data_IF_955353140549
#
_entry.id   IF_955353140549
#
_cell.length_a   1.000
_cell.length_b   1.000
_cell.length_c   1.000
_cell.angle_alpha   90.00
_cell.angle_beta   90.00
_cell.angle_gamma   90.00
#
_symmetry.space_group_name_H-M   'P 1'
#
loop_
_entity.id
_entity.type
_entity.pdbx_description
1 polymer ?
#
# COMPACT_ATOMS: atom_id res chain seq x y z
N UNK A 1 1.21 36.48 11.50
CA UNK A 1 2.14 36.70 10.99
C UNK A 1 2.23 37.76 9.98
N UNK A 2 3.29 38.46 9.49
CA UNK A 2 3.53 39.53 8.32
C UNK A 2 3.52 38.58 7.24
N UNK A 3 3.70 39.30 6.02
CA UNK A 3 4.28 38.69 4.86
C UNK A 3 5.61 38.55 4.90
N UNK A 4 6.44 39.57 5.38
CA UNK A 4 7.69 39.43 5.70
C UNK A 4 8.33 38.16 6.25
N UNK A 5 7.69 38.10 7.57
CA UNK A 5 7.98 37.01 8.54
C UNK A 5 7.43 35.35 7.75
N UNK A 6 6.45 35.48 6.82
CA UNK A 6 5.61 34.66 6.23
C UNK A 6 6.57 33.83 5.54
N UNK A 7 7.74 34.96 4.21
CA UNK A 7 8.61 35.01 3.69
C UNK A 7 9.87 34.25 3.44
N UNK A 8 9.98 34.86 5.00
CA UNK A 8 11.72 34.33 6.01
C UNK A 8 11.34 33.06 5.80
N UNK A 9 10.28 32.73 6.57
CA UNK A 9 9.82 30.79 6.98
C UNK A 9 9.84 30.11 5.64
N UNK A 10 9.25 31.10 4.35
CA UNK A 10 9.06 30.18 3.10
C UNK A 10 10.72 29.84 2.79
N UNK A 11 11.77 30.86 2.75
CA UNK A 11 12.85 31.19 2.33
C UNK A 11 14.08 29.83 3.44
N UNK A 12 13.43 30.17 4.81
CA UNK A 12 14.09 29.09 5.24
C UNK A 12 14.12 27.52 4.98
N UNK A 13 12.60 27.48 4.35
CA UNK A 13 12.47 26.10 3.66
C UNK A 13 12.86 25.70 2.76
N UNK A 14 12.57 26.72 1.55
CA UNK A 14 13.31 26.39 0.01
C UNK A 14 14.47 27.00 -0.60
N UNK A 15 14.72 27.45 0.19
CA UNK A 15 16.59 28.35 -0.12
C UNK A 15 15.94 29.99 -0.79
N UNK A 16 14.40 29.77 -1.06
CA UNK A 16 13.81 31.67 -1.94
C UNK A 16 12.26 31.30 -1.69
N UNK A 17 11.83 32.47 -1.67
CA UNK A 17 9.94 32.33 -2.19
C UNK A 17 9.70 32.38 -3.27
N UNK A 18 8.89 30.98 -3.92
CA UNK A 18 8.53 30.31 -4.78
C UNK A 18 7.52 31.29 -5.11
N UNK A 19 7.69 32.20 -6.77
CA UNK A 19 6.72 33.19 -6.94
C UNK A 19 4.77 32.75 -6.69
N UNK A 20 4.85 31.56 -6.99
CA UNK A 20 3.26 31.08 -6.49
C UNK A 20 2.56 31.77 -5.31
N UNK A 21 3.25 31.91 -4.15
CA UNK A 21 3.68 32.33 -2.87
C UNK A 21 3.46 33.80 -2.67
N UNK A 22 3.80 34.22 -4.13
CA UNK A 22 3.81 35.61 -3.84
C UNK A 22 2.58 36.38 -4.28
N UNK A 23 1.83 36.20 -5.31
CA UNK A 23 0.14 35.54 -5.93
C UNK A 23 -1.06 35.34 -4.46
N UNK A 24 -0.07 35.32 -3.59
CA UNK A 24 -1.19 34.47 -2.12
C UNK A 24 -1.73 36.26 -1.85
N UNK A 25 -2.93 36.70 -1.45
CA UNK A 25 -2.88 37.49 -0.34
C UNK A 25 -2.67 37.77 1.26
N UNK A 26 -2.25 39.06 1.40
CA UNK A 26 -1.91 38.97 2.86
C UNK A 26 -2.85 38.27 3.76
N UNK A 27 -4.15 38.64 3.57
CA UNK A 27 -5.26 38.20 4.17
C UNK A 27 -5.16 36.72 4.36
N UNK A 28 -4.70 35.81 3.75
CA UNK A 28 -4.75 34.36 3.35
C UNK A 28 -3.26 34.14 3.50
N UNK A 29 -2.76 34.52 3.06
CA UNK A 29 -0.93 33.83 3.00
C UNK A 29 -0.41 32.89 4.01
N UNK A 30 -0.81 33.29 5.18
CA UNK A 30 -0.53 32.64 6.34
C UNK A 30 -1.05 31.33 6.57
N UNK A 31 -2.38 31.37 6.45
CA UNK A 31 -3.07 30.21 6.48
C UNK A 31 -2.83 29.34 5.32
N UNK A 32 -2.22 29.52 3.99
CA UNK A 32 -2.13 28.80 3.01
C UNK A 32 -0.61 28.30 3.12
N UNK A 33 -0.13 29.26 3.54
CA UNK A 33 1.68 28.06 4.21
C UNK A 33 1.59 27.27 5.10
N UNK A 34 0.43 27.81 6.09
CA UNK A 34 0.55 26.38 7.37
C UNK A 34 -0.18 25.10 6.73
N UNK A 35 -1.07 24.92 5.54
CA UNK A 35 -1.91 24.60 4.97
C UNK A 35 -0.66 24.16 4.12
N UNK A 36 -0.13 24.29 3.62
CA UNK A 36 0.91 23.81 2.50
C UNK A 36 1.84 22.76 3.17
N UNK A 37 2.79 23.65 4.21
CA UNK A 37 3.36 22.72 5.17
C UNK A 37 2.89 20.74 5.68
N UNK A 38 1.37 21.38 6.28
CA UNK A 38 0.74 20.62 7.13
C UNK A 38 0.63 19.34 5.78
N UNK A 39 0.43 19.58 4.44
CA UNK A 39 -0.04 18.81 3.66
C UNK A 39 0.85 17.98 2.36
N UNK A 40 2.20 19.21 2.36
CA UNK A 40 3.77 18.65 1.67
C UNK A 40 4.63 17.94 2.49
N UNK A 41 4.33 18.49 3.76
CA UNK A 41 5.69 18.26 4.62
C UNK A 41 5.79 17.13 5.67
N UNK A 42 4.32 17.09 6.52
CA UNK A 42 4.24 16.61 7.70
C UNK A 42 4.12 15.24 7.17
N UNK A 43 4.32 14.08 8.18
CA UNK A 43 3.95 12.94 7.89
C UNK A 43 2.68 12.19 8.34
N UNK A 44 2.20 11.49 7.83
CA UNK A 44 0.48 10.82 7.35
C UNK A 44 0.43 9.08 7.45
N UNK A 45 -0.42 8.90 7.30
CA UNK A 45 -0.63 7.52 7.18
C UNK A 45 -0.21 6.77 5.87
N UNK A 46 0.25 7.26 4.87
CA UNK A 46 0.52 7.45 3.67
C UNK A 46 2.12 8.14 3.90
N UNK A 47 3.12 7.05 3.59
CA UNK A 47 4.20 7.55 3.44
C UNK A 47 4.50 8.56 2.22
N UNK A 48 5.55 9.29 2.23
CA UNK A 48 5.75 10.48 1.57
C UNK A 48 6.35 10.20 -0.10
N UNK A 49 6.75 9.03 0.02
CA UNK A 49 7.26 7.90 -1.34
C UNK A 49 5.75 7.78 -2.28
N UNK A 50 5.26 7.39 -1.10
CA UNK A 50 3.46 7.11 -2.19
C UNK A 50 2.90 7.88 -2.31
N UNK A 51 2.50 9.23 -1.44
CA UNK A 51 1.70 10.24 -1.48
C UNK A 51 2.64 11.12 -3.05
N UNK A 52 3.74 11.12 -2.76
CA UNK A 52 4.07 11.69 -4.54
C UNK A 52 4.08 11.27 -5.81
N UNK A 53 4.29 9.84 -5.43
CA UNK A 53 3.85 8.61 -6.57
C UNK A 53 2.50 8.94 -6.85
N UNK A 54 1.47 8.97 -6.30
CA UNK A 54 0.15 9.53 -6.49
C UNK A 54 0.25 10.55 -7.08
N UNK A 55 0.30 11.93 -6.11
CA UNK A 55 0.81 12.77 -7.20
C UNK A 55 1.24 12.77 -8.52
N UNK A 56 2.22 11.83 -8.86
CA UNK A 56 2.81 12.20 -10.62
C UNK A 56 1.67 11.22 -11.03
N UNK A 57 0.63 10.49 -10.59
CA UNK A 57 -0.11 9.73 -11.35
C UNK A 57 -1.90 10.66 -11.61
N UNK A 58 -1.99 11.71 -10.59
CA UNK A 58 -2.49 12.58 -10.86
C UNK A 58 -2.41 13.63 -11.89
N UNK A 59 -1.05 14.19 -11.77
CA UNK A 59 -0.41 15.07 -12.55
C UNK A 59 -0.75 14.46 -14.01
N UNK A 60 -0.37 13.19 -14.15
CA UNK A 60 -0.74 12.66 -16.06
C UNK A 60 -1.97 12.92 -16.29
N UNK A 61 -2.59 12.27 -15.80
CA UNK A 61 -3.96 12.54 -16.01
C UNK A 61 -5.00 13.71 -15.70
N UNK A 62 -4.45 14.48 -15.02
CA UNK A 62 -4.77 16.08 -15.36
C UNK A 62 -4.24 17.23 -16.09
N UNK A 63 -3.10 16.03 -17.01
CA UNK A 63 -2.35 17.12 -17.63
C UNK A 63 -1.63 18.08 -17.38
N UNK A 64 -1.36 18.32 -15.58
CA UNK A 64 -0.75 19.48 -15.22
C UNK A 64 1.24 19.04 -15.68
N UNK A 65 1.51 20.45 -16.45
CA UNK A 65 2.98 20.61 -16.62
C UNK A 65 3.69 20.43 -14.98
N UNK A 66 2.89 22.16 -14.33
CA UNK A 66 3.48 22.37 -12.72
C UNK A 66 3.80 20.89 -12.44
N UNK A 67 2.50 20.10 -12.11
CA UNK A 67 2.63 19.15 -10.96
C UNK A 67 3.70 18.05 -11.43
N UNK A 68 3.59 17.47 -12.74
CA UNK A 68 4.17 16.38 -13.43
C UNK A 68 5.95 17.05 -12.47
N UNK A 69 6.22 18.13 -13.42
CA UNK A 69 7.67 18.32 -12.75
C UNK A 69 7.60 18.17 -10.73
N UNK A 70 7.22 19.20 -10.45
CA UNK A 70 7.17 18.89 -9.13
C UNK A 70 6.53 17.75 -8.08
N UNK A 71 5.95 16.56 -8.62
CA UNK A 71 5.66 15.23 -7.52
C UNK A 71 6.82 14.29 -8.29
N UNK A 72 7.30 14.44 -9.39
CA UNK A 72 8.32 13.49 -10.32
C UNK A 72 9.33 14.21 -9.42
N UNK A 73 9.83 15.15 -8.85
CA UNK A 73 11.03 15.41 -8.23
C UNK A 73 10.94 15.26 -7.08
N UNK A 74 10.00 15.73 -6.04
CA UNK A 74 9.61 15.04 -4.98
C UNK A 74 9.76 13.85 -4.90
N UNK A 75 9.41 13.06 -5.72
CA UNK A 75 9.00 11.44 -5.42
C UNK A 75 10.51 11.24 -5.16
N UNK A 76 11.42 11.55 -6.23
CA UNK A 76 13.07 11.20 -6.14
C UNK A 76 13.46 11.37 -5.04
N UNK A 77 13.05 12.70 -4.42
CA UNK A 77 13.41 12.94 -3.41
C UNK A 77 13.38 12.37 -1.90
N UNK A 78 12.04 11.29 -2.14
CA UNK A 78 11.57 10.59 -0.73
C UNK A 78 12.11 9.28 -1.74
N UNK A 79 13.07 8.96 -2.21
CA UNK A 79 13.87 7.51 -2.32
C UNK A 79 13.06 7.08 -3.43
N UNK A 80 12.06 7.66 -4.31
CA UNK A 80 11.58 6.69 -6.14
C UNK A 80 12.50 6.55 -6.78
N UNK A 81 12.06 5.26 -7.46
CA UNK A 81 12.91 5.15 -8.24
C UNK A 81 12.30 5.29 -10.17
N UNK A 82 13.15 5.66 -11.22
CA UNK A 82 12.48 5.43 -12.20
C UNK A 82 11.33 4.71 -12.36
N UNK A 83 11.40 3.34 -11.80
CA UNK A 83 10.80 2.47 -11.88
C UNK A 83 9.28 1.96 -11.54
N UNK A 84 9.70 2.85 -10.18
CA UNK A 84 8.13 2.95 -9.12
C UNK A 84 7.15 4.05 -10.37
N UNK A 85 8.08 5.36 -10.69
CA UNK A 85 7.69 6.44 -11.52
C UNK A 85 6.59 5.98 -12.67
N UNK A 86 7.85 5.02 -13.13
CA UNK A 86 7.07 4.13 -14.69
C UNK A 86 5.62 3.56 -14.12
N UNK A 87 6.20 2.46 -13.01
CA UNK A 87 4.77 1.57 -12.78
C UNK A 87 3.08 2.34 -12.35
N UNK A 88 3.78 3.95 -11.07
CA UNK A 88 2.73 4.81 -11.15
C UNK A 88 2.05 5.02 -12.33
N UNK A 89 2.63 5.78 -13.57
CA UNK A 89 1.72 6.78 -14.36
C UNK A 89 1.15 5.28 -15.48
N UNK A 90 1.75 3.68 -14.97
CA UNK A 90 1.11 2.56 -15.76
C UNK A 90 -0.31 2.84 -15.44
N UNK A 91 -0.07 2.25 -13.69
CA UNK A 91 -1.02 2.28 -12.99
C UNK A 91 -2.37 3.50 -13.77
N UNK A 92 -1.92 4.94 -13.49
CA UNK A 92 -2.73 5.77 -13.51
C UNK A 92 -3.49 5.45 -15.24
N UNK A 93 -2.81 5.65 -16.39
CA UNK A 93 -3.23 5.25 -17.86
C UNK A 93 -4.18 4.07 -17.75
N UNK A 94 -3.93 2.74 -16.97
CA UNK A 94 -4.61 1.54 -17.17
C UNK A 94 -6.26 2.10 -16.35
N UNK A 95 -6.07 2.92 -15.32
CA UNK A 95 -7.36 3.32 -14.62
C UNK A 95 -7.90 4.38 -15.15
N UNK A 96 -7.04 4.88 -15.72
CA UNK A 96 -8.17 6.31 -16.70
C UNK A 96 -8.77 5.25 -17.88
N UNK A 97 -8.10 4.25 -18.75
CA UNK A 97 -8.38 3.52 -19.91
C UNK A 97 -9.69 2.51 -19.31
N UNK A 98 -9.82 2.21 -18.21
CA UNK A 98 -11.12 1.21 -17.97
C UNK A 98 -12.18 2.39 -17.35
N UNK A 99 -11.94 3.53 -16.94
CA UNK A 99 -13.11 4.58 -16.67
C UNK A 99 -13.90 5.28 -18.10
N UNK A 100 -12.75 5.23 -19.06
CA UNK A 100 -12.87 5.81 -20.21
C UNK A 100 -13.94 4.62 -20.83
N UNK A 101 -13.98 3.35 -20.82
CA UNK A 101 -14.30 1.93 -21.25
C UNK A 101 -15.66 2.09 -20.32
N UNK A 102 -16.02 1.77 -19.17
CA UNK A 102 -16.96 1.83 -18.65
C UNK A 102 -17.81 2.47 -18.38
N UNK A 103 -17.73 3.77 -18.23
CA UNK A 103 -18.28 4.90 -19.07
C UNK A 103 -18.44 5.22 -20.58
N UNK A 104 -17.95 4.89 -21.13
CA UNK A 104 -18.46 4.82 -22.55
C UNK A 104 -19.71 3.82 -22.82
N UNK A 105 -19.21 2.68 -22.24
CA UNK A 105 -20.51 1.36 -22.27
C UNK A 105 -21.74 1.85 -21.69
N UNK A 106 -21.57 2.89 -20.84
CA UNK A 106 -22.65 2.84 -20.04
C UNK A 106 -23.21 1.71 -19.04
N UNK A 107 -22.11 1.33 -18.79
CA UNK A 107 -22.65 -0.07 -17.69
C UNK A 107 -23.34 0.58 -16.32
N UNK A 108 -24.31 -0.73 -15.85
CA UNK A 108 -24.83 -0.26 -14.97
C UNK A 108 -24.30 -0.15 -13.84
N UNK A 109 -24.60 1.13 -12.79
CA UNK A 109 -23.50 0.99 -11.68
C UNK A 109 -24.05 0.14 -10.68
N UNK A 110 -25.26 -0.21 -10.63
CA UNK A 110 -25.60 -1.07 -9.29
C UNK A 110 -25.49 -2.48 -9.81
N UNK A 111 -25.30 -3.58 -10.92
CA UNK A 111 -24.73 -4.23 -11.33
C UNK A 111 -23.43 -4.33 -11.21
N UNK A 112 -22.59 -3.35 -11.77
CA UNK A 112 -21.09 -2.81 -11.51
C UNK A 112 -21.08 -3.00 -9.88
N UNK A 113 -21.29 -2.74 -9.32
CA UNK A 113 -21.12 -2.95 -7.59
C UNK A 113 -21.92 -4.17 -6.82
N UNK A 114 -22.59 -4.66 -7.25
CA UNK A 114 -23.17 -5.64 -7.14
C UNK A 114 -21.71 -6.88 -7.31
N UNK A 115 -21.63 -6.79 -8.95
CA UNK A 115 -20.86 -8.42 -9.18
C UNK A 115 -19.18 -7.45 -8.51
N UNK A 116 -18.72 -6.34 -8.22
CA UNK A 116 -17.41 -6.35 -7.46
C UNK A 116 -17.20 -6.63 -6.21
N UNK A 117 -18.42 -6.43 -5.01
CA UNK A 117 -18.64 -7.23 -3.87
C UNK A 117 -18.36 -8.64 -3.80
N UNK A 118 -19.77 -9.17 -5.07
CA UNK A 118 -19.61 -10.90 -4.92
C UNK A 118 -18.02 -11.10 -5.09
N UNK A 119 -17.61 -10.74 -6.16
CA UNK A 119 -16.00 -10.65 -6.23
C UNK A 119 -15.09 -10.22 -5.06
N UNK A 120 -15.16 -9.44 -4.39
CA UNK A 120 -14.69 -9.22 -3.44
C UNK A 120 -14.67 -10.40 -2.08
N UNK A 121 -15.93 -10.26 -1.81
CA UNK A 121 -16.23 -11.58 -0.98
C UNK A 121 -15.62 -12.90 -1.30
N UNK A 122 -16.01 -13.48 -2.86
CA UNK A 122 -15.09 -14.72 -3.24
C UNK A 122 -13.73 -14.44 -2.94
N UNK A 123 -12.48 -13.76 -3.39
CA UNK A 123 -11.15 -13.57 -3.05
C UNK A 123 -10.91 -13.18 -2.22
N UNK A 124 -11.90 -13.03 -0.48
CA UNK A 124 -11.65 -12.38 0.55
C UNK A 124 -11.83 -14.22 1.48
N UNK A 125 -12.54 -15.16 0.50
CA UNK A 125 -12.98 -16.03 1.14
C UNK A 125 -11.91 -17.62 0.45
N UNK A 126 -11.10 -17.14 -0.23
CA UNK A 126 -10.01 -17.78 -1.30
C UNK A 126 -8.85 -17.40 -0.29
N UNK A 127 -9.01 -16.12 0.01
CA UNK A 127 -7.57 -15.59 1.26
C UNK A 127 -7.81 -15.85 2.19
N UNK A 128 -8.53 -17.11 2.69
CA UNK A 128 -8.69 -17.78 3.90
C UNK A 128 -7.64 -17.22 5.16
N UNK A 129 -8.45 -17.07 6.33
CA UNK A 129 -7.74 -16.32 7.06
C UNK A 129 -6.47 -17.35 7.65
N UNK A 130 -5.36 -16.61 7.31
CA UNK A 130 -3.99 -17.61 7.34
C UNK A 130 -4.00 -18.63 8.39
N UNK A 131 -3.97 -19.55 7.85
CA UNK A 131 -3.36 -20.76 9.59
C UNK A 131 -2.35 -20.85 9.93
N UNK A 132 -2.10 -20.77 10.94
CA UNK A 132 -0.61 -21.17 12.15
C UNK A 132 -0.35 -22.56 12.22
N UNK A 133 0.85 -23.25 12.20
CA UNK A 133 1.16 -24.38 13.40
C UNK A 133 2.22 -23.84 13.94
N UNK A 134 2.21 -23.77 15.03
CA UNK A 134 3.64 -23.55 16.23
C UNK A 134 3.98 -25.39 16.31
N UNK A 135 5.29 -25.88 16.31
CA UNK A 135 6.02 -27.03 16.70
C UNK A 135 5.64 -27.21 18.24
N UNK A 136 6.01 -26.18 19.19
CA UNK A 136 5.96 -26.53 20.63
C UNK A 136 3.90 -26.67 20.65
N UNK A 137 3.37 -26.05 20.07
CA UNK A 137 2.02 -26.34 20.62
C UNK A 137 1.48 -28.00 20.27
N UNK A 138 2.17 -28.49 19.15
CA UNK A 138 2.55 -30.04 19.26
C UNK A 138 3.23 -31.07 20.24
N UNK A 139 3.74 -30.02 21.09
CA UNK A 139 4.63 -30.79 21.88
C UNK A 139 5.89 -31.02 22.12
N UNK A 140 6.78 -30.32 20.58
CA UNK A 140 8.18 -30.39 20.58
C UNK A 140 8.73 -29.80 21.02
N UNK A 141 10.11 -29.42 21.37
CA UNK A 141 11.10 -28.49 21.15
C UNK A 141 11.57 -27.72 20.30
N UNK A 142 10.91 -27.48 19.56
CA UNK A 142 10.90 -26.71 18.13
C UNK A 142 10.32 -25.40 18.08
N UNK A 143 10.82 -24.23 17.98
CA UNK A 143 10.36 -22.65 17.58
C UNK A 143 9.99 -22.43 16.28
N UNK A 144 9.56 -23.76 15.42
CA UNK A 144 9.35 -23.33 13.76
C UNK A 144 7.71 -23.17 13.85
N UNK A 145 7.49 -21.83 13.34
CA UNK A 145 5.93 -21.52 12.88
C UNK A 145 5.93 -21.93 11.36
N UNK A 146 5.12 -23.01 10.90
CA UNK A 146 4.46 -22.80 9.40
C UNK A 146 2.88 -22.13 9.84
N UNK A 147 3.35 -21.34 8.23
CA UNK A 147 1.73 -20.56 7.61
C UNK A 147 1.71 -21.15 6.52
N UNK A 148 0.43 -20.93 6.30
CA UNK A 148 -0.49 -21.20 5.19
C UNK A 148 -1.82 -21.10 5.01
N UNK A 149 -2.49 -21.13 3.93
CA UNK A 149 -3.93 -20.75 3.45
C UNK A 149 -5.07 -22.00 4.17
N UNK A 150 -4.82 -23.17 4.01
CA UNK A 150 -5.24 -24.36 4.01
C UNK A 150 -4.72 -24.79 4.91
N UNK A 151 -5.18 -26.34 5.74
CA UNK A 151 -4.52 -27.21 6.77
C UNK A 151 -3.80 -27.98 6.07
N UNK A 152 -3.71 -28.41 4.74
CA UNK A 152 -3.15 -29.08 3.92
C UNK A 152 -1.80 -28.16 3.58
N UNK A 153 -1.85 -27.40 3.15
CA UNK A 153 -0.75 -26.35 3.04
C UNK A 153 0.48 -26.21 4.07
N UNK A 154 -0.58 -26.44 5.20
CA UNK A 154 0.14 -25.84 6.38
C UNK A 154 0.49 -27.63 6.73
N UNK A 155 -0.10 -28.41 6.67
CA UNK A 155 0.64 -29.81 6.78
C UNK A 155 1.60 -30.30 6.02
N UNK A 156 1.61 -29.89 4.71
CA UNK A 156 3.05 -30.26 3.79
C UNK A 156 4.06 -29.44 4.39
N UNK A 157 4.07 -28.29 4.38
CA UNK A 157 4.98 -27.17 4.74
C UNK A 157 5.78 -28.27 6.56
N UNK A 158 4.94 -28.13 7.09
CA UNK A 158 5.24 -29.00 8.12
C UNK A 158 5.81 -30.36 8.21
N UNK A 159 5.19 -31.31 7.19
CA UNK A 159 5.93 -32.45 7.10
C UNK A 159 7.13 -32.55 6.71
N UNK A 160 7.18 -31.62 5.47
CA UNK A 160 8.82 -31.11 4.93
C UNK A 160 9.44 -30.96 5.97
N UNK A 161 9.73 -29.51 6.88
CA UNK A 161 10.52 -29.32 7.86
C UNK A 161 10.77 -30.60 8.53
N UNK A 162 9.82 -31.33 9.03
CA UNK A 162 10.00 -32.54 9.87
C UNK A 162 10.93 -33.71 9.35
N UNK A 163 10.93 -34.18 8.16
CA UNK A 163 11.62 -34.66 6.96
C UNK A 163 13.18 -34.06 6.68
N UNK A 164 13.43 -32.79 6.45
CA UNK A 164 14.13 -32.31 6.53
C UNK A 164 15.24 -31.84 7.63
N UNK A 165 14.95 -30.86 8.06
CA UNK A 165 15.45 -31.04 9.52
C UNK A 165 15.45 -31.82 10.86
N UNK A 166 14.27 -32.86 10.99
CA UNK A 166 14.35 -33.86 11.91
C UNK A 166 13.99 -34.71 11.46
N UNK A 167 14.44 -35.26 10.22
CA UNK A 167 14.76 -36.64 9.69
C UNK A 167 13.72 -37.76 9.62
N UNK A 168 12.45 -36.80 10.43
CA UNK A 168 11.57 -38.16 10.57
C UNK A 168 10.69 -38.56 9.23
N UNK A 169 11.11 -39.59 8.63
CA UNK A 169 10.14 -40.65 7.70
C UNK A 169 9.25 -41.08 7.15
N UNK A 170 8.85 -41.21 8.14
CA UNK A 170 7.20 -41.03 8.85
C UNK A 170 6.72 -41.06 10.18
N UNK A 171 5.79 -40.04 10.25
CA UNK A 171 4.62 -38.90 11.04
C UNK A 171 3.59 -40.48 11.52
N UNK A 172 3.30 -41.26 12.36
CA UNK A 172 2.36 -41.65 13.13
C UNK A 172 1.08 -41.22 13.28
N UNK A 173 0.31 -41.83 13.02
CA UNK A 173 -1.21 -40.96 12.61
C UNK A 173 -1.74 -40.60 13.76
N UNK A 174 -1.09 -41.23 15.09
CA UNK A 174 -2.12 -39.99 16.40
C UNK A 174 -1.24 -38.45 16.46
N UNK A 175 0.37 -38.77 15.89
CA UNK A 175 0.97 -37.14 15.76
C UNK A 175 0.25 -36.55 14.90
N UNK A 176 -0.05 -36.72 13.33
CA UNK A 176 -1.01 -36.51 12.40
C UNK A 176 -2.49 -35.87 13.41
N UNK A 177 -3.25 -36.40 13.96
CA UNK A 177 -4.41 -35.96 14.77
C UNK A 177 -3.92 -34.35 15.66
N UNK A 178 -2.70 -34.78 16.29
CA UNK A 178 -2.10 -33.68 17.28
C UNK A 178 -1.94 -32.66 16.40
N UNK A 179 -1.32 -32.71 15.50
CA UNK A 179 -1.07 -31.75 14.55
C UNK A 179 -2.26 -30.75 13.53
N UNK A 180 -2.77 -31.47 13.23
CA UNK A 180 -4.22 -30.99 12.77
C UNK A 180 -4.94 -30.60 13.89
N UNK A 181 -5.39 -30.79 14.92
CA UNK A 181 -5.56 -29.85 16.22
C UNK A 181 -5.01 -28.88 16.59
N UNK A 182 -4.05 -28.54 16.20
CA UNK A 182 -3.12 -27.57 17.08
C UNK A 182 -2.83 -26.28 15.26
N UNK A 183 -3.72 -27.00 14.46
CA UNK A 183 -3.76 -25.70 13.57
C UNK A 183 -4.57 -24.63 13.89
N UNK A 184 -4.01 -23.17 13.92
CA UNK A 184 -4.99 -22.41 14.44
C UNK A 184 -5.29 -21.45 13.35
N UNK A 185 -6.14 -20.92 13.04
CA UNK A 185 -6.64 -19.56 12.08
C UNK A 185 -6.28 -17.77 12.57
N UNK A 186 -5.58 -17.74 12.52
CA UNK A 186 -4.72 -16.22 12.58
C UNK A 186 -5.57 -14.78 11.49
N UNK A 187 -6.31 -13.94 12.03
CA UNK A 187 -6.52 -13.13 11.84
C UNK A 187 -5.49 -11.39 11.71
#
# INVERSE_FOLDING_TARGET
>A
MSRQEIYKEIEQTFGLVPSFFKLIPDSSLELEWRLFKRVQFDEGPIPNKYRELIGVGIAAITKCRYCSLYHTEVAKLNGATDAEIEDAVHFAKSSAGWSTYLNGMQVDYEQFKSEVNQAYEYVRSMQGAEKELRCRDVGSDCDYVVRGRTEEEVLSKASEHAQTVHHIKEIPTELMDKVRSAIRTIT
#
